data_IF_985567477390
#
_entry.id   IF_985567477390
#
_cell.length_a   1.000
_cell.length_b   1.000
_cell.length_c   1.000
_cell.angle_alpha   90.00
_cell.angle_beta   90.00
_cell.angle_gamma   90.00
#
_symmetry.space_group_name_H-M   'P 1'
#
loop_
_entity.id
_entity.type
_entity.pdbx_description
1 polymer ?
#
# COMPACT_ATOMS: atom_id res chain seq x y z
N UNK A 1 -6.63 23.98 28.18
CA UNK A 1 -6.40 22.63 28.71
C UNK A 1 -5.38 23.09 29.54
N UNK A 2 -3.93 23.07 29.06
CA UNK A 2 -2.94 23.27 29.10
C UNK A 2 -2.56 24.72 30.74
N UNK A 3 -3.39 26.11 30.36
CA UNK A 3 -3.21 26.79 31.32
C UNK A 3 -3.89 26.05 32.67
N UNK A 4 -4.98 25.30 32.89
CA UNK A 4 -5.73 24.93 33.88
C UNK A 4 -5.21 24.15 34.51
N UNK A 5 -4.61 23.18 33.69
CA UNK A 5 -3.48 22.12 34.13
C UNK A 5 -2.10 22.67 34.71
N UNK A 6 -1.63 23.65 34.66
CA UNK A 6 -0.28 24.54 35.54
C UNK A 6 -1.17 25.01 36.59
N UNK A 7 -2.30 25.70 36.33
CA UNK A 7 -2.74 26.08 37.77
C UNK A 7 -3.14 24.87 38.44
N UNK A 8 -3.90 24.12 38.35
CA UNK A 8 -3.95 22.94 39.45
C UNK A 8 -2.69 21.95 39.73
N UNK A 9 -1.80 22.27 39.00
CA UNK A 9 -0.58 21.17 39.55
C UNK A 9 -0.44 20.13 39.20
N UNK A 10 -1.35 19.66 38.27
CA UNK A 10 -1.65 18.24 37.45
C UNK A 10 -0.76 17.93 36.27
N UNK A 11 -1.18 17.02 35.31
CA UNK A 11 -0.18 17.17 34.08
C UNK A 11 -1.85 16.80 33.52
N UNK A 12 -1.69 17.33 31.95
CA UNK A 12 -2.86 17.15 31.25
C UNK A 12 -3.57 15.84 31.26
N UNK A 13 -2.51 14.81 31.17
CA UNK A 13 -3.28 13.52 31.24
C UNK A 13 -4.11 13.37 32.27
N UNK A 14 -3.53 13.69 33.53
CA UNK A 14 -4.58 13.42 34.29
C UNK A 14 -5.77 14.45 34.94
N UNK A 15 -5.65 15.31 34.14
CA UNK A 15 -6.85 16.52 33.73
C UNK A 15 -8.07 16.00 32.93
N UNK A 16 -7.36 14.96 32.01
CA UNK A 16 -8.20 13.93 30.95
C UNK A 16 -8.66 12.94 32.10
N UNK A 17 -8.36 12.70 32.47
CA UNK A 17 -8.33 11.02 33.66
C UNK A 17 -9.17 11.35 34.42
N UNK A 18 -9.68 12.51 34.90
CA UNK A 18 -10.19 12.76 36.19
C UNK A 18 -9.17 12.10 37.23
N UNK A 19 -8.03 11.70 37.73
CA UNK A 19 -7.47 10.74 38.55
C UNK A 19 -6.03 11.41 38.31
N UNK A 20 -5.77 11.31 39.61
CA UNK A 20 -4.36 12.00 40.19
C UNK A 20 -3.32 10.39 39.87
N UNK A 21 -2.30 10.81 38.97
CA UNK A 21 -1.37 9.56 39.40
C UNK A 21 -0.73 9.54 40.28
N UNK A 22 -0.69 8.22 41.41
CA UNK A 22 0.50 8.57 42.54
C UNK A 22 1.70 8.51 41.69
N UNK A 23 2.44 9.11 42.96
CA UNK A 23 4.10 9.07 42.30
C UNK A 23 4.63 7.75 42.02
N UNK A 24 4.31 6.50 42.32
CA UNK A 24 4.81 5.01 42.54
C UNK A 24 4.30 4.91 40.59
N UNK A 25 4.00 5.74 39.78
CA UNK A 25 3.59 5.78 38.46
C UNK A 25 4.46 6.29 37.56
N UNK A 26 5.23 6.89 37.65
CA UNK A 26 6.14 7.73 37.36
C UNK A 26 7.68 6.63 36.25
N UNK A 27 7.03 6.57 35.49
CA UNK A 27 8.31 5.61 34.25
C UNK A 27 9.34 6.11 34.52
N UNK A 28 10.39 6.09 35.41
CA UNK A 28 11.85 6.49 34.88
C UNK A 28 12.13 6.65 33.14
N UNK A 29 12.76 7.76 33.03
CA UNK A 29 12.85 7.89 31.51
C UNK A 29 13.48 6.78 30.49
N UNK A 30 14.65 5.63 31.60
CA UNK A 30 14.95 4.63 30.93
C UNK A 30 13.64 3.91 30.73
N UNK A 31 12.28 3.79 31.57
CA UNK A 31 11.96 2.54 31.32
C UNK A 31 10.78 3.28 29.98
N UNK A 32 10.48 4.27 30.06
CA UNK A 32 9.63 5.13 28.89
C UNK A 32 10.74 4.99 27.95
N UNK A 33 11.65 5.33 27.93
CA UNK A 33 12.66 4.89 26.01
C UNK A 33 12.47 3.34 26.42
N UNK A 34 12.76 2.24 26.67
CA UNK A 34 12.55 1.18 26.84
C UNK A 34 10.83 0.67 26.55
N UNK A 35 10.13 0.83 26.88
CA UNK A 35 8.76 1.12 26.51
C UNK A 35 8.66 1.65 24.93
N UNK A 36 9.01 3.12 24.83
CA UNK A 36 8.79 3.06 23.87
C UNK A 36 9.74 2.07 22.01
N UNK A 37 10.87 2.07 22.99
CA UNK A 37 11.74 0.97 21.70
C UNK A 37 11.29 -0.11 21.83
N UNK A 38 10.04 -0.94 22.96
CA UNK A 38 9.60 -2.21 22.97
C UNK A 38 8.37 -1.95 21.86
N UNK A 39 7.76 -1.04 21.72
CA UNK A 39 6.75 -0.45 20.85
C UNK A 39 6.97 -0.06 19.60
N UNK A 40 7.98 0.36 19.45
CA UNK A 40 8.63 0.41 17.69
C UNK A 40 9.19 -0.74 17.33
N UNK A 41 9.75 -1.36 18.71
CA UNK A 41 10.27 -2.66 17.90
C UNK A 41 9.18 -4.11 17.54
N UNK A 42 7.98 -3.89 18.61
CA UNK A 42 7.10 -4.52 17.93
C UNK A 42 6.62 -4.22 16.92
N UNK A 43 6.14 -2.86 16.26
CA UNK A 43 5.71 -2.71 14.95
C UNK A 43 6.56 -2.82 13.83
N UNK A 44 7.70 -3.13 14.14
CA UNK A 44 8.70 -3.74 13.03
C UNK A 44 8.68 -4.75 12.64
N UNK A 45 8.35 -5.62 11.50
CA UNK A 45 8.46 -7.08 11.23
C UNK A 45 9.89 -7.16 11.32
N UNK A 46 10.22 -8.00 11.58
CA UNK A 46 11.69 -8.86 11.83
C UNK A 46 12.20 -8.68 10.19
N UNK A 47 13.42 -8.47 10.52
CA UNK A 47 14.21 -8.63 8.94
C UNK A 47 14.84 -9.79 8.20
N UNK A 48 14.66 -10.62 9.31
CA UNK A 48 14.46 -11.75 8.46
C UNK A 48 13.60 -12.30 7.67
N UNK A 49 12.30 -11.77 8.56
CA UNK A 49 11.22 -12.28 7.69
C UNK A 49 10.77 -11.41 6.00
N UNK A 50 11.28 -10.11 6.59
CA UNK A 50 11.48 -9.16 5.40
C UNK A 50 12.14 -10.05 4.08
N UNK A 51 13.53 -10.37 4.48
CA UNK A 51 14.47 -10.51 3.54
C UNK A 51 13.49 -11.94 2.98
N UNK A 52 13.06 -13.03 4.20
CA UNK A 52 12.76 -14.15 3.17
C UNK A 52 11.28 -13.95 2.29
N UNK A 53 10.72 -12.83 2.81
CA UNK A 53 9.52 -12.39 1.56
C UNK A 53 9.98 -11.86 0.20
N UNK A 54 11.13 -10.84 0.56
CA UNK A 54 11.86 -10.44 -0.88
C UNK A 54 12.77 -11.59 -1.50
N UNK A 55 13.15 -12.71 -1.19
CA UNK A 55 13.93 -13.65 -2.04
C UNK A 55 12.61 -14.61 -2.28
N UNK A 56 11.86 -14.81 -2.34
CA UNK A 56 10.52 -15.38 -2.42
C UNK A 56 9.80 -14.71 -3.72
N UNK A 57 9.64 -13.27 -3.72
CA UNK A 57 8.60 -12.65 -4.40
C UNK A 57 9.49 -12.04 -5.70
N UNK A 58 10.50 -11.96 -5.18
CA UNK A 58 11.85 -11.22 -6.59
C UNK A 58 11.70 -11.73 -7.83
N UNK A 59 11.92 -13.17 -7.92
CA UNK A 59 11.62 -13.25 -9.79
C UNK A 59 10.78 -13.53 -9.98
N UNK A 60 9.44 -13.86 -9.03
CA UNK A 60 8.26 -13.37 -10.01
C UNK A 60 8.15 -12.41 -10.19
N UNK A 61 8.82 -11.03 -9.59
CA UNK A 61 8.39 -9.71 -9.66
C UNK A 61 8.92 -9.31 -10.99
N UNK A 62 10.64 -9.71 -10.91
CA UNK A 62 11.55 -9.57 -12.15
C UNK A 62 10.74 -10.16 -13.51
N UNK A 63 10.51 -11.32 -13.63
CA UNK A 63 9.57 -11.53 -14.99
C UNK A 63 8.26 -10.74 -14.91
N UNK A 64 7.61 -10.76 -14.25
CA UNK A 64 6.80 -9.78 -14.63
C UNK A 64 6.89 -8.21 -15.07
N UNK A 65 8.07 -7.51 -14.25
CA UNK A 65 8.70 -6.57 -14.85
C UNK A 65 9.04 -6.65 -16.29
N UNK A 66 9.65 -7.83 -16.87
CA UNK A 66 10.41 -7.91 -18.43
C UNK A 66 9.49 -7.96 -19.18
N UNK A 67 8.25 -9.44 -18.48
CA UNK A 67 7.02 -9.16 -19.50
C UNK A 67 6.32 -8.12 -19.61
N UNK A 68 6.00 -7.33 -18.78
CA UNK A 68 5.33 -5.93 -19.16
C UNK A 68 6.14 -4.91 -19.90
N UNK A 69 7.40 -4.83 -19.51
CA UNK A 69 8.60 -3.86 -20.53
C UNK A 69 8.26 -4.52 -22.11
N UNK A 70 8.50 -5.42 -22.13
CA UNK A 70 8.43 -6.06 -23.55
C UNK A 70 7.10 -6.03 -24.08
N UNK A 71 6.35 -6.24 -23.12
CA UNK A 71 4.66 -5.98 -23.88
C UNK A 71 4.43 -4.74 -24.20
N UNK A 72 5.05 -3.67 -23.55
CA UNK A 72 5.07 -2.20 -23.80
C UNK A 72 6.04 -1.97 -25.07
N UNK A 73 6.94 -2.26 -24.91
CA UNK A 73 7.79 -2.30 -26.36
C UNK A 73 6.89 -2.94 -27.60
N UNK A 74 6.83 -3.51 -27.66
CA UNK A 74 5.94 -4.58 -28.57
C UNK A 74 4.70 -4.21 -28.85
N UNK A 75 4.20 -3.51 -28.69
CA UNK A 75 2.86 -2.41 -28.61
C UNK A 75 3.38 -1.12 -29.39
N UNK A 76 4.45 -0.47 -28.83
CA UNK A 76 5.04 0.20 -29.40
C UNK A 76 5.18 0.11 -30.94
N UNK A 77 6.36 -0.48 -31.01
CA UNK A 77 6.87 -0.92 -32.41
C UNK A 77 6.13 -0.98 -33.20
N UNK A 78 5.14 -1.37 -32.99
CA UNK A 78 4.08 -2.45 -34.03
C UNK A 78 3.16 -1.13 -34.14
N UNK A 79 3.27 -0.14 -33.81
CA UNK A 79 3.00 1.09 -33.85
C UNK A 79 1.14 1.19 -33.37
N UNK A 80 1.22 0.41 -32.38
CA UNK A 80 0.03 0.57 -31.74
C UNK A 80 -0.61 1.61 -30.39
N UNK A 81 0.70 2.43 -30.23
CA UNK A 81 0.33 2.80 -29.82
C UNK A 81 0.03 4.40 -30.06
N UNK A 82 0.20 4.81 -31.13
CA UNK A 82 -0.08 5.82 -31.79
C UNK A 82 -1.89 6.67 -31.43
N UNK A 83 -2.55 5.88 -31.14
CA UNK A 83 -4.10 6.46 -30.75
C UNK A 83 -4.09 6.96 -29.04
N UNK A 84 -3.95 8.49 -29.79
CA UNK A 84 -4.52 8.94 -27.62
C UNK A 84 -5.24 8.34 -27.58
N UNK A 85 -4.33 8.31 -25.80
CA UNK A 85 -4.60 7.84 -24.65
C UNK A 85 -4.31 6.19 -24.84
N UNK A 86 -4.00 5.40 -25.67
CA UNK A 86 -3.10 4.18 -25.44
C UNK A 86 -1.83 4.10 -24.92
N UNK A 87 -1.23 5.23 -25.64
CA UNK A 87 0.08 5.33 -25.03
C UNK A 87 0.00 5.86 -23.33
N UNK A 88 -0.88 6.87 -23.06
CA UNK A 88 -0.96 6.99 -21.52
C UNK A 88 -1.31 5.86 -21.24
N UNK A 89 -2.56 5.10 -21.04
CA UNK A 89 -3.12 3.58 -20.26
C UNK A 89 -1.96 2.67 -20.37
N UNK A 90 -1.04 2.56 -21.34
CA UNK A 90 0.47 1.59 -21.32
C UNK A 90 1.43 2.14 -20.35
N UNK A 91 2.01 3.15 -20.30
CA UNK A 91 2.54 4.06 -19.60
C UNK A 91 2.04 4.07 -18.09
N UNK A 92 0.88 4.48 -17.90
CA UNK A 92 0.49 4.62 -16.52
C UNK A 92 0.33 3.38 -16.12
N UNK A 93 -0.34 1.86 -16.72
CA UNK A 93 -0.73 0.47 -16.31
C UNK A 93 0.69 0.27 -15.91
N UNK A 94 1.97 0.34 -16.41
CA UNK A 94 3.41 -0.06 -16.64
C UNK A 94 3.95 0.24 -15.42
N UNK A 95 3.83 1.94 -15.40
CA UNK A 95 4.63 2.23 -14.15
C UNK A 95 3.65 2.03 -12.67
N UNK A 96 2.32 1.80 -12.89
CA UNK A 96 1.55 1.53 -11.53
C UNK A 96 2.02 0.29 -11.29
N UNK A 97 2.08 -0.76 -12.24
CA UNK A 97 2.49 -2.03 -11.78
C UNK A 97 3.89 -2.46 -11.07
N UNK A 98 4.48 -1.60 -11.77
CA UNK A 98 6.13 -1.96 -11.22
C UNK A 98 6.34 -0.73 -9.90
N UNK A 99 5.74 0.19 -9.89
CA UNK A 99 5.93 1.08 -8.67
C UNK A 99 5.17 0.54 -7.14
N UNK A 100 3.76 0.20 -7.59
CA UNK A 100 2.88 -0.25 -6.51
C UNK A 100 3.23 -1.98 -6.38
N UNK A 101 3.20 -2.58 -7.64
CA UNK A 101 4.25 -4.02 -7.15
C UNK A 101 5.65 -3.73 -6.62
N UNK A 102 6.51 -3.11 -6.29
CA UNK A 102 7.17 -3.31 -5.56
C UNK A 102 7.37 -2.60 -4.22
N UNK A 103 6.29 -1.56 -3.96
CA UNK A 103 6.08 -1.49 -2.72
C UNK A 103 4.99 -2.54 -1.77
N UNK A 104 4.45 -3.50 -2.69
CA UNK A 104 3.14 -4.32 -2.07
C UNK A 104 4.02 -5.90 -1.85
N UNK A 105 5.73 -5.98 -2.65
CA UNK A 105 6.17 -6.98 -2.54
C UNK A 105 7.06 -7.08 -1.64
N UNK A 106 7.57 -5.80 -1.47
CA UNK A 106 8.81 -5.49 -0.56
C UNK A 106 8.89 -4.44 0.46
N UNK A 107 7.80 -3.38 0.53
CA UNK A 107 7.60 -2.44 1.67
C UNK A 107 6.77 -2.93 2.68
N UNK A 108 5.66 -3.73 1.95
CA UNK A 108 4.27 -3.33 2.28
C UNK A 108 4.58 -4.59 3.99
N UNK A 109 3.83 -4.20 4.92
CA UNK A 109 3.98 -5.11 6.11
C UNK A 109 2.98 -6.25 6.21
N UNK A 110 3.54 -7.73 6.83
CA UNK A 110 1.87 -8.56 6.48
C UNK A 110 1.47 -8.71 7.86
N UNK A 111 1.88 -8.21 8.79
CA UNK A 111 1.23 -8.01 10.05
C UNK A 111 0.83 -6.61 10.39
N UNK A 112 -0.59 -6.34 11.00
CA UNK A 112 -1.06 -5.57 11.04
C UNK A 112 -0.62 -5.30 12.52
N UNK A 113 -0.01 -3.51 13.31
CA UNK A 113 -0.66 -3.42 14.53
C UNK A 113 -1.62 -3.75 15.06
N UNK A 114 -1.43 -4.79 16.70
CA UNK A 114 -2.47 -5.07 17.36
C UNK A 114 -3.62 -4.14 17.60
N UNK A 115 -3.32 -2.50 17.77
CA UNK A 115 -4.27 -2.02 16.97
C UNK A 115 -5.58 -1.74 16.17
N UNK A 116 -5.29 -2.18 15.07
CA UNK A 116 -6.08 -3.01 14.34
C UNK A 116 -7.62 -3.82 14.52
N UNK A 117 -6.54 -4.92 15.29
CA UNK A 117 -7.53 -5.71 15.88
C UNK A 117 -8.41 -5.24 16.92
N UNK A 118 -8.43 -4.45 17.66
CA UNK A 118 -8.74 -3.83 19.01
C UNK A 118 -9.86 -2.63 18.12
N UNK A 119 -9.73 -2.28 17.27
CA UNK A 119 -10.21 -0.99 16.41
C UNK A 119 -10.72 -1.40 15.69
N UNK A 120 -12.20 -0.90 15.20
CA UNK A 120 -12.44 -0.84 14.15
C UNK A 120 -12.00 -0.07 12.67
N UNK A 121 -10.93 -0.12 12.05
CA UNK A 121 -10.47 0.92 11.50
C UNK A 121 -10.39 0.41 9.57
N UNK A 122 -10.92 1.45 9.06
CA UNK A 122 -11.50 0.87 7.68
C UNK A 122 -9.75 2.15 6.63
N UNK A 123 -8.68 2.51 7.10
CA UNK A 123 -8.19 3.33 7.27
C UNK A 123 -6.98 2.47 7.21
N UNK A 124 -5.77 2.51 6.31
CA UNK A 124 -4.37 1.42 6.49
C UNK A 124 -3.75 2.89 6.09
N UNK A 125 -2.46 3.53 6.56
CA UNK A 125 -1.64 3.80 6.63
C UNK A 125 -0.40 3.47 6.79
N UNK A 126 0.64 3.71 5.39
CA UNK A 126 2.06 3.10 5.91
C UNK A 126 2.98 4.00 4.62
N UNK A 127 3.60 4.86 5.20
CA UNK A 127 4.07 6.29 5.06
C UNK A 127 3.54 6.82 4.36
N UNK A 128 4.03 6.87 2.53
CA UNK A 128 3.09 7.99 1.96
C UNK A 128 1.45 7.31 1.12
N UNK A 129 1.35 6.15 1.52
CA UNK A 129 0.48 5.28 1.22
C UNK A 129 -0.66 5.27 2.55
N UNK A 130 -1.81 5.42 1.21
CA UNK A 130 -3.03 5.25 2.14
C UNK A 130 -4.37 4.28 1.27
N UNK A 131 -4.67 3.40 2.03
CA UNK A 131 -5.94 2.84 1.26
C UNK A 131 -7.11 2.59 1.93
N UNK A 132 -7.92 3.04 1.89
CA UNK A 132 -9.24 3.24 2.45
C UNK A 132 -10.10 2.56 1.22
N UNK A 133 -10.69 1.41 1.74
CA UNK A 133 -12.13 0.92 1.31
C UNK A 133 -13.02 0.83 2.13
N UNK A 134 -14.22 1.52 1.98
CA UNK A 134 -15.19 1.72 2.30
C UNK A 134 -16.18 0.42 2.68
N UNK A 135 -16.66 0.20 3.94
CA UNK A 135 -17.04 -1.29 4.35
C UNK A 135 -16.03 -2.15 4.98
N UNK A 136 -15.02 -1.98 4.58
CA UNK A 136 -13.55 -3.18 5.48
C UNK A 136 -13.02 -2.49 6.19
N UNK A 137 -13.06 -3.48 7.39
CA UNK A 137 -12.06 -3.13 8.61
C UNK A 137 -11.26 -3.84 8.46
N UNK A 138 -10.16 -3.33 8.28
CA UNK A 138 -8.53 -4.13 8.80
C UNK A 138 -8.01 -5.02 9.73
N UNK A 139 -7.74 -5.92 9.95
CA UNK A 139 -7.42 -6.74 10.83
C UNK A 139 -6.20 -7.99 10.61
N UNK A 140 -5.73 -8.28 11.27
CA UNK A 140 -4.53 -9.20 10.61
C UNK A 140 -5.27 -10.66 10.27
N UNK A 141 -6.28 -10.82 10.24
CA UNK A 141 -7.34 -11.85 9.83
C UNK A 141 -7.39 -11.71 8.23
N UNK A 142 -8.00 -10.51 7.71
CA UNK A 142 -8.29 -10.30 6.39
C UNK A 142 -7.05 -9.80 6.01
N UNK A 143 -6.19 -9.29 6.54
CA UNK A 143 -4.91 -8.39 5.92
C UNK A 143 -4.33 -9.28 4.57
N UNK A 144 -4.72 -10.12 4.73
CA UNK A 144 -3.48 -11.48 4.31
C UNK A 144 -4.21 -11.35 2.94
N UNK A 145 -5.76 -11.62 2.97
CA UNK A 145 -6.14 -11.91 1.72
C UNK A 145 -5.99 -10.09 0.78
N UNK A 146 -6.49 -8.39 1.57
CA UNK A 146 -6.06 -7.87 1.05
C UNK A 146 -5.04 -7.37 0.49
N UNK A 147 -3.93 -8.18 1.15
CA UNK A 147 -2.47 -8.30 0.46
C UNK A 147 -1.97 -8.81 -0.13
N UNK A 148 -2.85 -10.39 -0.24
CA UNK A 148 -2.82 -10.96 -1.68
C UNK A 148 -3.22 -10.32 -2.94
N UNK A 149 -4.14 -10.08 -2.92
CA UNK A 149 -5.23 -9.43 -4.25
C UNK A 149 -4.38 -8.64 -4.55
N UNK A 150 -3.76 -7.33 -3.67
CA UNK A 150 -3.16 -6.40 -4.05
C UNK A 150 -1.85 -6.72 -4.73
N UNK A 151 -0.85 -7.72 -4.51
CA UNK A 151 0.42 -8.26 -4.72
C UNK A 151 -0.51 -8.72 -6.49
N UNK A 152 -1.16 -9.75 -6.50
CA UNK A 152 -1.79 -10.33 -7.26
C UNK A 152 -2.40 -9.38 -8.62
N UNK A 153 -2.91 -8.43 -8.27
CA UNK A 153 -3.01 -7.34 -9.39
C UNK A 153 -2.60 -6.58 -9.70
N UNK A 154 -1.71 -5.89 -9.01
CA UNK A 154 -0.09 -5.07 -9.58
C UNK A 154 0.70 -5.98 -10.18
N UNK A 155 0.61 -7.20 -10.43
CA UNK A 155 1.66 -7.96 -10.86
C UNK A 155 0.68 -8.73 -12.65
N UNK A 156 -0.68 -8.73 -11.99
CA UNK A 156 -1.72 -9.22 -13.45
C UNK A 156 -1.63 -7.78 -14.00
N UNK A 157 -1.81 -6.52 -13.56
CA UNK A 157 -1.82 -5.50 -14.70
C UNK A 157 -0.73 -5.07 -15.14
N UNK A 158 0.28 -4.94 -14.65
CA UNK A 158 1.96 -5.18 -15.72
C UNK A 158 1.86 -6.24 -16.42
N UNK A 159 0.98 -7.40 -16.71
CA UNK A 159 1.38 -7.98 -17.86
C UNK A 159 0.46 -8.09 -18.45
N UNK A 160 -0.83 -7.95 -18.15
CA UNK A 160 -2.27 -7.51 -19.01
C UNK A 160 -2.34 -6.63 -19.53
N UNK A 161 -1.88 -5.48 -18.88
CA UNK A 161 -1.75 -3.95 -19.79
C UNK A 161 -1.77 -3.97 -21.12
N UNK A 162 -0.28 -4.66 -21.79
CA UNK A 162 0.07 -3.79 -23.10
C UNK A 162 -0.70 -4.69 -23.86
N UNK A 163 -1.07 -6.31 -23.36
CA UNK A 163 -1.87 -6.80 -24.42
C UNK A 163 -3.63 -6.64 -24.56
N UNK A 164 -3.96 -6.14 -23.64
CA UNK A 164 -5.24 -5.66 -23.70
C UNK A 164 -5.70 -4.50 -24.12
N UNK A 165 -4.57 -3.03 -24.25
CA UNK A 165 -3.99 -2.16 -25.34
C UNK A 165 -3.80 -2.37 -26.32
N UNK A 166 -3.07 -3.35 -26.96
CA UNK A 166 -2.88 -3.70 -28.32
C UNK A 166 -4.11 -4.17 -28.82
N UNK A 167 -4.78 -5.22 -27.66
CA UNK A 167 -6.51 -5.54 -28.14
C UNK A 167 -7.35 -4.54 -28.70
N UNK A 168 -7.38 -3.38 -27.72
CA UNK A 168 -8.43 -2.62 -27.82
C UNK A 168 -8.00 -1.73 -28.82
N UNK A 169 -7.04 -1.43 -29.25
CA UNK A 169 -6.75 -0.48 -30.84
C UNK A 169 -6.89 -1.74 -31.95
N UNK A 170 -6.42 -2.54 -32.10
CA UNK A 170 -7.18 -3.49 -33.45
C UNK A 170 -8.13 -3.37 -33.25
N UNK A 171 -8.86 -3.86 -31.99
CA UNK A 171 -10.47 -3.46 -31.99
C UNK A 171 -11.11 -2.70 -32.47
N UNK A 172 -10.83 -1.19 -32.16
CA UNK A 172 -10.95 0.03 -32.72
C UNK A 172 -10.23 0.58 -33.97
N UNK A 173 -9.51 -0.27 -34.81
CA UNK A 173 -8.97 -0.18 -36.09
C UNK A 173 -9.81 -1.16 -36.94
N UNK A 174 -10.51 -2.25 -36.60
CA UNK A 174 -11.57 -3.18 -37.10
C UNK A 174 -13.07 -2.65 -37.38
N UNK A 175 -13.31 -1.98 -36.41
CA UNK A 175 -14.79 -1.84 -36.47
C UNK A 175 -14.86 -0.22 -36.03
N UNK A 176 -14.29 0.45 -36.45
CA UNK A 176 -14.24 2.13 -36.26
C UNK A 176 -14.78 2.45 -35.08
N UNK A 177 -15.28 1.28 -33.99
CA UNK A 177 -15.73 1.74 -32.64
C UNK A 177 -14.91 3.03 -31.76
N UNK A 178 -14.77 4.09 -31.42
CA UNK A 178 -13.92 5.20 -30.42
C UNK A 178 -13.78 4.34 -29.22
N UNK A 179 -12.96 3.40 -28.59
CA UNK A 179 -13.11 2.32 -27.88
C UNK A 179 -12.72 3.72 -26.63
N UNK A 180 -11.65 4.50 -27.17
CA UNK A 180 -11.30 5.69 -26.00
C UNK A 180 -11.52 7.07 -25.67
N UNK A 181 -12.79 7.06 -26.66
CA UNK A 181 -13.20 8.11 -26.64
C UNK A 181 -14.80 8.12 -25.44
N UNK A 182 -15.05 7.03 -24.59
CA UNK A 182 -16.18 6.52 -24.24
C UNK A 182 -15.96 6.76 -22.77
N UNK A 183 -14.61 6.36 -22.67
CA UNK A 183 -13.93 5.86 -21.31
C UNK A 183 -13.39 7.74 -20.51
N UNK A 184 -13.84 8.08 -20.98
CA UNK A 184 -13.09 9.66 -20.39
C UNK A 184 -14.45 11.03 -20.19
N UNK A 185 -16.03 10.34 -20.55
CA UNK A 185 -16.98 10.66 -20.34
C UNK A 185 -17.76 10.34 -19.17
#
# INVERSE_FOLDING_TARGET
LVPLAEQLNVTVAELLQGRRVEEEQRFTREETEDLIRKALTFSAEPPERRQARTRKYLPVYVICCVLGLAGALAVWAAGLADIEGALALLIIGVVFGVVYGAYAMFWMAETLPRYYDENRICNFAQGAFHIHIPGIYYNNRNWKHVLRAFRVWSMASMVLVPPCTAGAVLLERATGWQVWARCWW
#
